data_IF_911911173826
#
_entry.id   IF_911911173826
#
_cell.length_a   1.000
_cell.length_b   1.000
_cell.length_c   1.000
_cell.angle_alpha   90.00
_cell.angle_beta   90.00
_cell.angle_gamma   90.00
#
_symmetry.space_group_name_H-M   'P 1'
#
loop_
_entity.id
_entity.type
_entity.pdbx_description
1 polymer ?
#
# COMPACT_ATOMS: atom_id res chain seq x y z
N UNK A 1 2.23 -3.49 -18.49
CA UNK A 1 0.68 -3.84 -18.10
C UNK A 1 0.55 -2.36 -16.75
N UNK A 2 -0.41 -1.55 -17.78
CA UNK A 2 -0.38 -0.38 -16.62
C UNK A 2 -0.89 -0.74 -15.29
N UNK A 3 -0.79 -0.32 -13.97
CA UNK A 3 -1.26 -0.63 -13.00
C UNK A 3 -2.74 0.26 -12.61
N UNK A 4 -3.56 -0.35 -11.70
CA UNK A 4 -4.55 -0.11 -11.72
C UNK A 4 -4.66 1.38 -10.64
N UNK A 5 -4.92 2.39 -11.10
CA UNK A 5 -5.28 3.69 -9.94
C UNK A 5 -6.52 3.29 -9.61
N UNK A 6 -6.69 3.76 -7.79
CA UNK A 6 -8.20 3.68 -7.66
C UNK A 6 -9.19 4.32 -8.68
N UNK A 7 -9.99 3.54 -8.98
CA UNK A 7 -11.52 3.14 -9.59
C UNK A 7 -12.46 3.19 -8.56
N UNK A 8 -13.74 3.72 -9.03
CA UNK A 8 -14.58 4.04 -7.56
C UNK A 8 -14.97 2.32 -7.37
N UNK A 9 -15.79 2.69 -6.62
CA UNK A 9 -16.49 1.56 -5.65
C UNK A 9 -16.96 0.03 -6.72
N UNK A 10 -17.38 0.23 -7.65
CA UNK A 10 -17.71 -0.26 -8.99
C UNK A 10 -16.72 -1.15 -9.45
N UNK A 11 -15.46 -0.35 -9.64
CA UNK A 11 -14.25 -1.54 -10.07
C UNK A 11 -13.65 -2.25 -9.10
N UNK A 12 -13.50 -1.73 -7.76
CA UNK A 12 -13.35 -2.53 -6.64
C UNK A 12 -14.33 -3.88 -6.65
N UNK A 13 -15.63 -3.54 -7.07
CA UNK A 13 -16.26 -5.05 -6.85
C UNK A 13 -16.24 -5.50 -7.83
N UNK A 14 -15.92 -5.33 -9.09
CA UNK A 14 -15.52 -6.22 -10.26
C UNK A 14 -13.95 -7.01 -10.04
N UNK A 15 -12.96 -6.06 -9.25
CA UNK A 15 -12.33 -7.29 -9.06
C UNK A 15 -12.39 -7.95 -7.79
N UNK A 16 -13.07 -7.78 -6.65
CA UNK A 16 -13.50 -8.44 -5.25
C UNK A 16 -14.27 -9.72 -5.96
N UNK A 17 -15.13 -9.89 -6.79
CA UNK A 17 -15.64 -11.03 -7.58
C UNK A 17 -14.79 -11.64 -8.13
N UNK A 18 -13.41 -11.36 -8.55
CA UNK A 18 -12.75 -12.14 -9.57
C UNK A 18 -11.89 -12.83 -8.27
N UNK A 19 -11.98 -12.44 -7.08
CA UNK A 19 -11.02 -12.94 -6.55
C UNK A 19 -11.96 -14.07 -5.08
N UNK A 20 -12.97 -13.73 -5.19
CA UNK A 20 -13.88 -14.54 -4.12
C UNK A 20 -14.40 -15.72 -5.40
N UNK A 21 -14.49 -15.61 -6.38
CA UNK A 21 -14.19 -16.49 -7.29
C UNK A 21 -13.38 -18.53 -6.47
N UNK A 22 -12.01 -17.99 -5.85
CA UNK A 22 -11.51 -18.39 -5.26
C UNK A 22 -11.33 -18.97 -4.12
N UNK A 23 -12.64 -19.41 -3.13
CA UNK A 23 -12.20 -20.23 -2.28
C UNK A 23 -12.82 -19.05 -0.76
N UNK A 24 -13.96 -19.40 -0.19
CA UNK A 24 -14.26 -19.53 0.86
C UNK A 24 -13.70 -20.48 2.23
N UNK A 25 -13.30 -19.99 3.12
CA UNK A 25 -12.78 -20.30 4.52
C UNK A 25 -12.15 -19.69 5.21
N UNK A 26 -13.33 -18.91 6.42
CA UNK A 26 -12.64 -18.94 7.97
C UNK A 26 -11.34 -18.53 8.14
N UNK A 27 -11.17 -17.38 8.85
CA UNK A 27 -9.79 -17.04 10.15
C UNK A 27 -10.63 -16.73 11.01
N UNK A 28 -9.84 -17.12 12.15
CA UNK A 28 -10.16 -16.47 13.01
C UNK A 28 -9.23 -15.58 13.76
N UNK A 29 -9.19 -14.44 14.27
CA UNK A 29 -8.48 -13.18 14.59
C UNK A 29 -7.59 -13.93 16.04
N UNK A 30 -6.28 -13.55 16.48
CA UNK A 30 -5.49 -13.90 17.37
C UNK A 30 -4.87 -13.45 17.41
N UNK A 31 -4.21 -11.81 17.94
CA UNK A 31 -2.85 -11.31 18.34
C UNK A 31 -2.12 -11.85 18.62
N UNK A 32 -1.17 -12.99 18.25
CA UNK A 32 0.23 -13.23 18.55
C UNK A 32 1.12 -13.34 17.45
N UNK A 33 1.32 -12.33 16.39
CA UNK A 33 1.60 -12.61 14.58
C UNK A 33 2.58 -13.52 14.60
N UNK A 34 2.64 -14.57 14.17
CA UNK A 34 3.88 -15.52 13.57
C UNK A 34 4.25 -14.69 12.45
N UNK A 35 5.12 -14.38 11.77
CA UNK A 35 5.61 -13.75 10.64
C UNK A 35 4.59 -14.54 9.37
N UNK A 36 3.72 -14.19 8.73
CA UNK A 36 3.62 -14.65 7.35
C UNK A 36 4.82 -14.85 6.34
N UNK A 37 3.97 -15.03 5.42
CA UNK A 37 4.24 -14.78 3.80
C UNK A 37 3.85 -13.42 3.19
N UNK A 38 4.81 -12.92 2.16
CA UNK A 38 4.39 -12.02 1.80
C UNK A 38 3.29 -11.73 0.82
N UNK A 39 2.58 -12.58 0.02
CA UNK A 39 1.46 -12.88 -0.50
C UNK A 39 0.25 -12.95 0.21
N UNK A 40 0.15 -13.53 1.79
CA UNK A 40 -0.83 -13.76 2.44
C UNK A 40 -0.84 -12.29 3.57
N UNK A 41 0.03 -11.43 3.47
CA UNK A 41 0.00 -9.88 3.79
C UNK A 41 -0.63 -8.84 3.14
N UNK A 42 -0.59 -9.28 1.43
CA UNK A 42 -1.70 -8.97 0.44
C UNK A 42 -3.03 -9.30 0.24
N UNK A 43 -2.82 -10.42 0.52
CA UNK A 43 -4.64 -10.76 0.89
C UNK A 43 -5.07 -10.34 2.19
N UNK A 44 -4.59 -10.32 3.33
CA UNK A 44 -4.96 -9.84 4.62
C UNK A 44 -5.36 -8.07 4.50
N UNK A 45 -4.23 -7.65 3.98
CA UNK A 45 -4.88 -6.56 3.64
C UNK A 45 -6.25 -6.28 2.82
N UNK A 46 -6.06 -7.06 1.69
CA UNK A 46 -7.33 -6.51 0.71
C UNK A 46 -8.40 -7.01 1.62
N UNK A 47 -8.87 -8.10 2.36
CA UNK A 47 -9.95 -8.78 2.74
C UNK A 47 -10.17 -7.08 3.96
N UNK A 48 -9.55 -6.63 4.38
CA UNK A 48 -9.70 -5.38 5.57
C UNK A 48 -10.22 -4.89 5.22
N UNK A 49 -9.21 -4.13 3.75
CA UNK A 49 -9.94 -2.84 2.89
C UNK A 49 -11.44 -3.49 2.67
N UNK A 50 -11.53 -4.82 1.97
CA UNK A 50 -13.00 -4.74 1.57
C UNK A 50 -14.10 -5.38 2.72
N UNK A 51 -13.78 -6.00 3.91
CA UNK A 51 -14.77 -5.60 5.26
C UNK A 51 -15.22 -3.93 5.55
N UNK A 52 -14.03 -3.38 5.65
CA UNK A 52 -14.44 -1.77 5.55
C UNK A 52 -15.29 -0.91 4.68
N UNK A 53 -15.19 -1.22 3.43
CA UNK A 53 -16.09 -0.86 2.56
C UNK A 53 -17.46 -1.55 2.30
N UNK A 54 -17.59 -2.62 2.41
CA UNK A 54 -18.54 -3.39 2.82
C UNK A 54 -19.55 -2.60 3.87
N UNK A 55 -19.45 -2.35 5.00
CA UNK A 55 -20.00 -2.02 6.12
C UNK A 55 -20.57 -0.21 5.51
N UNK A 56 -22.11 -0.80 5.64
CA UNK A 56 -23.00 0.23 4.91
C UNK A 56 -23.33 1.39 5.92
N UNK A 57 -22.61 1.23 7.41
CA UNK A 57 -22.50 2.47 8.48
C UNK A 57 -22.02 3.26 8.46
N UNK A 58 -20.69 3.27 7.73
CA UNK A 58 -19.19 4.30 8.20
C UNK A 58 -19.56 5.45 6.96
N UNK A 59 -20.52 5.99 7.18
CA UNK A 59 -20.80 7.53 6.63
C UNK A 59 -19.32 8.51 6.79
N UNK A 60 -18.27 8.08 7.96
CA UNK A 60 -17.29 8.91 7.70
C UNK A 60 -15.79 8.10 7.70
N UNK A 61 -15.24 9.12 6.99
CA UNK A 61 -13.45 8.90 6.75
C UNK A 61 -12.99 7.57 7.57
N UNK A 62 -12.84 6.73 5.86
CA UNK A 62 -12.44 5.38 6.81
C UNK A 62 -10.51 4.83 6.69
N UNK A 63 -10.42 5.08 8.22
CA UNK A 63 -9.07 4.97 7.95
C UNK A 63 -8.27 3.79 8.27
N UNK A 64 -7.52 2.97 7.40
CA UNK A 64 -6.93 1.96 7.21
C UNK A 64 -5.87 2.00 8.14
N UNK A 65 -5.81 0.95 9.24
CA UNK A 65 -4.43 0.88 9.97
C UNK A 65 -4.48 -0.33 10.01
N UNK A 66 -3.11 -1.10 9.23
CA UNK A 66 -2.82 -1.59 9.21
C UNK A 66 -1.32 -2.98 9.22
N UNK A 67 -1.49 -3.52 10.31
CA UNK A 67 0.41 -3.40 10.85
C UNK A 67 0.44 -5.32 10.80
N UNK A 68 1.21 -5.90 10.03
CA UNK A 68 2.00 -7.44 10.30
C UNK A 68 3.56 -7.31 10.32
N UNK A 69 4.17 -8.92 10.54
CA UNK A 69 5.27 -9.28 10.35
C UNK A 69 5.48 -10.37 9.34
N UNK A 70 6.05 -9.84 8.42
CA UNK A 70 6.23 -10.83 7.34
C UNK A 70 7.61 -11.69 6.76
N UNK A 71 7.79 -12.78 6.26
CA UNK A 71 9.41 -13.40 6.22
C UNK A 71 9.72 -12.83 4.82
N UNK A 72 10.95 -12.46 4.79
CA UNK A 72 11.35 -11.96 3.56
C UNK A 72 12.44 -12.63 2.82
N UNK A 73 12.70 -13.61 3.35
CA UNK A 73 13.51 -14.93 3.07
C UNK A 73 13.11 -15.05 1.44
N UNK A 74 12.33 -15.02 0.91
CA UNK A 74 12.00 -15.18 -0.55
C UNK A 74 12.00 -14.02 -0.91
N UNK A 75 12.81 -12.52 -0.60
CA UNK A 75 12.86 -11.69 -1.39
C UNK A 75 14.45 -10.87 -1.55
N UNK A 76 14.25 -11.12 -2.88
CA UNK A 76 16.01 -11.31 -3.31
C UNK A 76 16.38 -9.73 -3.23
N UNK A 77 17.47 -9.31 -2.90
CA UNK A 77 17.96 -7.67 -3.14
C UNK A 77 18.36 -7.19 -1.88
N UNK A 78 18.65 -6.06 -2.03
CA UNK A 78 19.07 -5.22 -0.88
C UNK A 78 18.20 -5.01 -0.21
N UNK A 79 18.21 -4.27 1.08
CA UNK A 79 17.48 -3.73 2.40
C UNK A 79 16.47 -2.66 1.14
N UNK A 80 16.83 -1.76 0.67
CA UNK A 80 15.83 -0.92 -0.33
C UNK A 80 15.41 -1.59 -1.50
N UNK A 81 15.77 -2.34 -2.01
CA UNK A 81 14.73 -2.91 -2.97
C UNK A 81 14.09 -4.18 -2.80
N UNK A 82 14.26 -5.06 -1.45
CA UNK A 82 12.99 -5.36 -0.23
C UNK A 82 11.79 -4.09 -0.15
N UNK A 83 12.25 -3.57 0.15
CA UNK A 83 11.43 -2.60 1.10
C UNK A 83 10.99 -2.02 -0.17
N UNK A 84 11.23 -1.35 -1.12
CA UNK A 84 10.38 -1.59 -2.90
C UNK A 84 9.46 -2.44 -3.33
N UNK A 85 9.81 -3.41 -2.68
CA UNK A 85 9.10 -4.65 -3.49
C UNK A 85 7.51 -4.82 -2.33
N UNK A 86 8.08 -4.38 -1.49
CA UNK A 86 6.84 -4.73 0.00
C UNK A 86 5.69 -3.46 -0.51
N UNK A 87 6.55 -2.21 -0.37
CA UNK A 87 5.84 -1.13 -0.92
C UNK A 87 4.60 -1.33 -2.51
N UNK A 88 5.28 -2.08 -3.02
CA UNK A 88 4.85 -1.85 -4.39
C UNK A 88 3.21 -3.17 -4.05
N UNK A 89 3.61 -4.34 -3.50
CA UNK A 89 2.76 -5.54 -2.80
C UNK A 89 1.75 -4.58 -1.66
N UNK A 90 1.75 -3.67 -1.15
CA UNK A 90 1.19 -2.72 -0.42
C UNK A 90 0.43 -1.93 -0.88
N UNK A 91 0.79 -1.35 -2.16
CA UNK A 91 0.48 -0.62 -3.19
C UNK A 91 -0.69 -1.01 -4.25
N UNK A 92 -0.41 -2.32 -4.43
CA UNK A 92 -1.12 -2.83 -5.28
C UNK A 92 -2.22 -3.47 -4.81
N UNK A 93 -2.22 -4.32 -3.09
CA UNK A 93 -3.59 -4.32 -2.36
C UNK A 93 -4.48 -3.39 -2.28
N UNK A 94 -4.32 -2.25 -1.72
CA UNK A 94 -4.64 -1.00 -1.55
C UNK A 94 -5.38 0.08 -2.80
N UNK A 95 -4.68 -0.44 -3.75
CA UNK A 95 -4.97 0.69 -5.00
C UNK A 95 -4.28 2.07 -5.19
N UNK A 96 -2.78 2.39 -3.80
CA UNK A 96 -2.06 3.82 -3.73
C UNK A 96 -0.57 3.15 -4.17
N UNK A 97 -0.31 4.31 -4.46
CA UNK A 97 1.11 4.49 -4.71
C UNK A 97 1.94 5.45 -4.11
N UNK A 98 3.15 4.45 -3.11
CA UNK A 98 4.11 4.45 -2.51
C UNK A 98 5.02 5.11 -2.65
N UNK A 99 5.45 6.38 -2.20
CA UNK A 99 6.79 7.34 -2.55
C UNK A 99 8.02 7.18 -1.50
N UNK A 100 8.99 7.04 -2.02
CA UNK A 100 9.93 7.15 -0.88
C UNK A 100 10.48 8.43 -0.02
N UNK A 101 10.60 8.17 1.11
CA UNK A 101 10.58 9.61 1.87
C UNK A 101 12.14 9.53 2.51
N UNK A 102 11.93 8.68 3.23
CA UNK A 102 13.81 8.45 4.25
C UNK A 102 14.05 7.08 4.37
N UNK A 103 15.23 6.78 4.45
CA UNK A 103 15.75 5.53 5.38
C UNK A 103 16.33 5.70 6.58
N UNK A 104 16.33 4.96 7.60
CA UNK A 104 17.29 4.68 8.40
C UNK A 104 18.09 3.02 8.70
N UNK A 105 19.28 3.47 8.90
CA UNK A 105 20.24 1.87 8.77
C UNK A 105 20.82 1.84 10.33
N UNK A 106 20.49 1.24 10.93
CA UNK A 106 21.27 0.72 12.38
C UNK A 106 22.26 -0.72 11.77
N UNK A 107 23.16 -1.24 12.43
CA UNK A 107 23.76 -2.51 11.96
C UNK A 107 22.96 -3.48 11.56
N UNK A 108 21.56 -4.09 12.44
CA UNK A 108 21.11 -5.28 12.39
C UNK A 108 19.93 -4.49 11.56
N UNK A 109 19.05 -3.47 11.52
CA UNK A 109 17.90 -3.25 10.86
C UNK A 109 17.99 -2.17 10.54
N UNK A 110 16.95 -2.07 8.86
CA UNK A 110 16.72 -0.82 7.71
C UNK A 110 15.52 -1.00 8.09
N UNK A 111 14.89 0.69 8.29
CA UNK A 111 13.56 1.19 8.44
C UNK A 111 13.82 2.26 6.92
N UNK A 112 12.40 1.69 5.98
CA UNK A 112 12.06 2.46 5.39
C UNK A 112 11.05 3.59 5.38
N UNK A 113 10.56 4.49 4.96
CA UNK A 113 9.47 5.01 4.98
C UNK A 113 9.09 5.75 3.80
N UNK A 114 7.85 5.29 3.66
CA UNK A 114 6.96 6.33 2.22
C UNK A 114 5.87 6.51 2.55
N UNK A 115 5.87 7.82 1.32
CA UNK A 115 4.46 8.85 1.63
C UNK A 115 3.29 8.58 0.44
N UNK A 116 2.14 8.35 0.31
CA UNK A 116 0.74 7.91 -0.76
C UNK A 116 1.06 9.44 -1.24
N UNK A 117 1.70 8.71 -2.73
CA UNK A 117 1.78 9.78 -3.51
C UNK A 117 0.65 10.74 -3.94
N UNK A 118 -0.47 10.10 -3.84
CA UNK A 118 -1.54 10.21 -4.10
C UNK A 118 -2.38 11.91 -3.11
N UNK A 119 -1.81 11.82 -1.88
CA UNK A 119 -1.65 13.13 -1.17
C UNK A 119 -1.75 14.81 -2.19
N UNK A 120 -2.81 15.08 -1.81
CA UNK A 120 -3.21 16.93 -2.68
C UNK A 120 -1.88 17.75 -2.25
N UNK A 121 -1.43 17.86 -0.91
CA UNK A 121 -0.49 18.60 -0.59
C UNK A 121 0.93 18.48 -1.61
N UNK A 122 1.48 17.27 -1.69
CA UNK A 122 2.23 16.65 -3.07
C UNK A 122 2.24 17.17 -4.30
N UNK A 123 0.79 17.41 -4.32
CA UNK A 123 0.44 18.56 -5.76
C UNK A 123 1.42 19.65 -6.63
N UNK A 124 2.36 19.25 -7.04
CA UNK A 124 3.37 20.20 -7.77
C UNK A 124 2.40 21.01 -8.59
N UNK A 125 2.35 21.93 -8.80
CA UNK A 125 1.50 22.70 -10.37
C UNK A 125 2.37 22.41 -11.36
N UNK A 126 1.42 21.66 -12.90
CA UNK A 126 2.32 21.21 -14.01
C UNK A 126 2.90 22.24 -14.18
N UNK A 127 4.58 22.63 -14.58
CA UNK A 127 5.36 23.12 -15.18
C UNK A 127 5.18 22.43 -16.41
N UNK A 128 4.44 23.12 -17.27
CA UNK A 128 4.29 22.70 -18.59
C UNK A 128 5.24 23.24 -19.39
N UNK A 129 6.51 22.72 -20.41
CA UNK A 129 7.45 23.04 -21.08
C UNK A 129 7.20 24.37 -21.94
N UNK A 130 7.44 25.05 -22.70
CA UNK A 130 7.45 25.91 -23.22
C UNK A 130 6.91 25.79 -24.51
N UNK A 131 8.11 24.53 -24.97
CA UNK A 131 8.30 23.84 -26.14
C UNK A 131 7.19 22.97 -25.91
N UNK A 132 6.24 23.00 -26.64
CA UNK A 132 4.97 21.49 -26.75
C UNK A 132 5.66 20.30 -27.07
N UNK A 133 6.62 20.10 -28.04
CA UNK A 133 7.34 19.24 -28.45
C UNK A 133 8.03 18.45 -27.22
N UNK A 134 8.22 18.93 -26.17
CA UNK A 134 8.81 18.26 -24.63
C UNK A 134 8.19 18.38 -23.86
N UNK A 135 6.71 18.95 -23.99
CA UNK A 135 5.55 17.99 -23.05
C UNK A 135 5.66 16.36 -23.08
N UNK A 136 5.43 15.97 -22.09
CA UNK A 136 5.09 14.45 -22.17
C UNK A 136 3.73 14.52 -21.58
N UNK A 137 2.64 13.70 -21.63
CA UNK A 137 1.33 13.20 -21.12
C UNK A 137 2.11 12.22 -20.13
N UNK A 138 1.49 12.96 -18.83
CA UNK A 138 1.87 12.20 -17.68
C UNK A 138 0.55 11.83 -17.36
N UNK A 139 0.28 10.34 -17.36
CA UNK A 139 -0.65 9.71 -16.26
C UNK A 139 -1.34 10.38 -15.43
N UNK A 140 -2.96 10.69 -15.66
CA UNK A 140 -3.65 11.23 -14.60
C UNK A 140 -3.66 10.35 -13.12
N UNK A 141 -3.68 11.01 -11.92
CA UNK A 141 -3.57 10.67 -11.01
C UNK A 141 -4.43 11.66 -10.24
N UNK A 142 -5.48 10.91 -9.78
CA UNK A 142 -6.39 11.79 -8.57
C UNK A 142 -6.13 11.33 -7.22
N UNK A 143 -6.04 12.84 -6.92
CA UNK A 143 -5.79 13.31 -5.97
C UNK A 143 -6.62 13.43 -4.92
N UNK A 144 -5.99 13.22 -3.10
CA UNK A 144 -6.86 13.27 -1.93
C UNK A 144 -6.01 14.22 -1.16
N UNK A 145 -6.77 14.01 -0.10
CA UNK A 145 -6.32 14.91 1.08
C UNK A 145 -6.16 13.72 2.26
N UNK A 146 -5.13 13.03 1.86
CA UNK A 146 -4.68 12.03 2.39
C UNK A 146 -3.74 11.81 3.57
N UNK A 147 -3.08 11.36 4.45
CA UNK A 147 -1.79 11.42 4.90
C UNK A 147 -1.36 9.66 4.78
N UNK A 148 -1.36 9.08 3.78
CA UNK A 148 -1.32 7.49 4.01
C UNK A 148 0.49 7.60 4.24
N UNK A 149 0.97 6.63 5.11
CA UNK A 149 2.26 6.54 5.55
C UNK A 149 2.18 4.76 5.47
N UNK A 150 3.47 4.62 4.83
CA UNK A 150 3.80 3.38 4.80
C UNK A 150 5.42 3.17 5.76
N UNK A 151 5.69 2.39 6.77
CA UNK A 151 6.74 2.11 7.73
C UNK A 151 7.06 0.88 7.43
N UNK A 152 8.15 0.42 6.94
CA UNK A 152 8.97 -1.01 6.64
C UNK A 152 10.20 -0.78 7.45
N UNK A 153 10.01 -1.68 8.52
CA UNK A 153 11.15 -2.25 9.23
C UNK A 153 11.93 -3.79 8.97
N UNK A 154 13.06 -3.54 8.16
CA UNK A 154 13.49 -4.97 7.88
C UNK A 154 14.55 -5.45 9.39
N UNK A 155 14.67 -6.44 9.42
CA UNK A 155 15.61 -7.23 10.65
C UNK A 155 16.27 -8.31 9.66
N UNK A 156 18.00 -7.48 9.67
CA UNK A 156 18.46 -8.95 8.48
C UNK A 156 18.94 -10.05 9.08
N UNK A 157 18.54 -10.01 10.88
CA UNK A 157 19.36 -11.22 11.16
C UNK A 157 18.11 -11.96 11.33
N UNK A 158 17.03 -12.02 11.61
CA UNK A 158 15.86 -12.65 11.86
C UNK A 158 15.49 -13.19 10.20
N UNK A 159 15.91 -12.09 9.07
CA UNK A 159 14.98 -12.53 7.80
C UNK A 159 13.57 -11.72 8.19
N UNK A 160 13.15 -10.97 9.17
CA UNK A 160 11.85 -10.04 9.31
C UNK A 160 11.32 -8.98 9.09
N UNK A 161 10.76 -8.57 8.15
CA UNK A 161 10.24 -7.45 8.27
C UNK A 161 8.80 -7.21 8.80
N UNK A 162 8.62 -5.71 9.45
CA UNK A 162 7.52 -5.57 10.36
C UNK A 162 6.89 -4.19 9.65
N UNK A 163 5.81 -4.53 8.87
CA UNK A 163 4.90 -3.74 7.63
C UNK A 163 3.94 -3.16 8.58
N UNK A 164 3.89 -1.60 8.38
CA UNK A 164 3.15 -0.70 8.98
C UNK A 164 2.24 0.67 7.87
N UNK A 165 0.80 0.23 7.84
CA UNK A 165 0.27 1.24 7.10
C UNK A 165 -0.45 1.94 7.80
N UNK A 166 -0.66 3.14 7.62
CA UNK A 166 -1.88 4.47 8.22
C UNK A 166 -2.26 4.95 6.79
N UNK A 167 -3.55 5.21 6.54
CA UNK A 167 -4.34 5.73 5.47
C UNK A 167 -5.34 6.36 6.21
N UNK A 168 -5.51 7.84 6.35
CA UNK A 168 -7.20 8.34 6.08
C UNK A 168 -6.85 8.85 5.28
N UNK A 169 -7.98 8.53 4.81
CA UNK A 169 -8.88 8.77 3.67
C UNK A 169 -10.24 9.99 3.83
N UNK A 170 -9.52 11.11 4.44
CA UNK A 170 -10.70 12.28 3.92
C UNK A 170 -11.44 12.65 2.86
N UNK A 171 -12.53 12.30 2.65
CA UNK A 171 -13.55 12.30 1.51
C UNK A 171 -14.20 13.45 1.51
N UNK A 172 -13.67 14.35 0.68
CA UNK A 172 -14.22 15.51 0.31
C UNK A 172 -15.58 15.92 -0.14
#
# INVERSE_FOLDING_TARGET
KGKPTKTCSICCQTISQSYHATKSTEIESSNDCNPIEPKEMEKQLFDQIFEIGSNKYIESESDIEFSCKILINSLNGTSQEIGKKIAEMIGYADGYYYIYRKANQSKNSHTIWYYCSQNCALAKRPRKHENQNKQRDREYIERYDCNGTLKISLNIETQIATVNLQHNQFTS
#
